data_IF_093113451091
#
_entry.id   IF_093113451091
#
_cell.length_a   1.000
_cell.length_b   1.000
_cell.length_c   1.000
_cell.angle_alpha   90.00
_cell.angle_beta   90.00
_cell.angle_gamma   90.00
#
_symmetry.space_group_name_H-M   'P 1'
#
loop_
_entity.id
_entity.type
_entity.pdbx_description
1 polymer ?
#
# COMPACT_ATOMS: atom_id res chain seq x y z
N UNK A 1 18.34 5.88 29.58
CA UNK A 1 17.62 6.94 30.14
C UNK A 1 16.86 7.24 28.98
N UNK A 2 15.75 7.17 29.38
CA UNK A 2 14.60 6.98 28.06
C UNK A 2 14.88 7.92 26.63
N UNK A 3 15.11 6.51 25.77
CA UNK A 3 14.86 6.63 24.60
C UNK A 3 13.67 6.35 23.64
N UNK A 4 12.51 5.73 24.29
CA UNK A 4 11.50 4.94 23.59
C UNK A 4 10.26 5.77 23.49
N UNK A 5 10.14 7.08 24.14
CA UNK A 5 8.64 7.67 24.31
C UNK A 5 8.94 9.00 22.83
N UNK A 6 9.65 9.15 21.90
CA UNK A 6 9.32 9.66 20.87
C UNK A 6 9.38 8.70 19.58
N UNK A 7 8.96 7.44 19.08
CA UNK A 7 8.36 6.69 17.97
C UNK A 7 6.91 6.69 18.23
N UNK A 8 6.11 6.40 19.14
CA UNK A 8 5.16 6.13 19.29
C UNK A 8 4.36 7.60 19.03
N UNK A 9 4.63 8.84 19.16
CA UNK A 9 4.73 10.12 19.04
C UNK A 9 3.77 10.92 17.22
N UNK A 10 5.32 10.12 16.38
CA UNK A 10 5.39 10.40 14.91
C UNK A 10 3.98 9.98 14.14
N UNK A 11 3.82 8.48 14.67
CA UNK A 11 2.67 7.94 13.98
C UNK A 11 1.59 8.39 14.44
N UNK A 12 1.13 8.58 16.04
CA UNK A 12 -0.23 9.29 16.42
C UNK A 12 -0.38 10.46 15.40
N UNK A 13 1.21 11.49 15.27
CA UNK A 13 1.11 12.84 14.49
C UNK A 13 -0.06 13.08 13.34
N UNK A 14 0.61 11.75 12.36
CA UNK A 14 -0.05 11.55 10.82
C UNK A 14 -1.55 10.96 11.23
N UNK A 15 -1.74 10.30 12.03
CA UNK A 15 -3.41 10.15 11.95
C UNK A 15 -4.03 11.25 12.14
N UNK A 16 -3.81 12.06 12.83
CA UNK A 16 -4.54 13.70 13.39
C UNK A 16 -4.30 14.55 12.35
N UNK A 17 -4.25 14.39 11.02
CA UNK A 17 -3.72 15.36 10.28
C UNK A 17 -4.73 15.56 9.02
N UNK A 18 -5.90 14.83 9.29
CA UNK A 18 -7.66 14.87 9.06
C UNK A 18 -7.05 14.78 7.28
N UNK A 19 -6.49 14.21 6.93
CA UNK A 19 -6.43 14.18 4.97
C UNK A 19 -5.23 15.28 4.60
N UNK A 20 -4.77 16.33 5.54
CA UNK A 20 -3.92 17.77 5.16
C UNK A 20 -3.30 16.76 4.16
N UNK A 21 -2.81 16.81 2.66
CA UNK A 21 -1.94 16.24 1.95
C UNK A 21 -0.58 17.08 2.09
N UNK A 22 -0.55 18.29 1.81
CA UNK A 22 0.81 18.93 2.47
C UNK A 22 1.46 19.15 3.87
N UNK A 23 0.70 18.47 4.73
CA UNK A 23 1.33 18.53 6.36
C UNK A 23 1.88 16.95 6.35
N UNK A 24 0.79 16.59 5.74
CA UNK A 24 1.38 14.86 5.56
C UNK A 24 2.80 14.28 4.73
N UNK A 25 2.87 15.29 3.70
CA UNK A 25 4.28 15.38 3.01
C UNK A 25 5.77 15.83 3.71
N UNK A 26 5.19 16.97 4.44
CA UNK A 26 6.10 17.45 5.41
C UNK A 26 6.36 16.49 6.80
N UNK A 27 5.36 16.09 7.16
CA UNK A 27 5.88 15.18 8.32
C UNK A 27 6.42 13.96 7.73
N UNK A 28 6.02 13.23 6.87
CA UNK A 28 6.76 12.30 6.21
C UNK A 28 8.21 12.64 5.60
N UNK A 29 8.61 13.85 4.98
CA UNK A 29 10.01 14.11 4.92
C UNK A 29 10.65 14.19 6.21
N UNK A 30 10.33 14.99 7.11
CA UNK A 30 11.16 14.36 8.45
C UNK A 30 11.24 13.61 9.15
N UNK A 31 10.63 12.64 8.91
CA UNK A 31 10.54 11.38 9.47
C UNK A 31 11.35 10.34 8.62
N UNK A 32 11.30 10.47 7.57
CA UNK A 32 12.11 9.76 6.20
C UNK A 32 13.46 8.43 6.93
N UNK A 33 14.57 9.47 7.48
CA UNK A 33 15.88 9.19 7.94
C UNK A 33 15.78 8.02 8.97
N UNK A 34 14.81 8.25 9.99
CA UNK A 34 14.27 6.85 11.01
C UNK A 34 13.20 5.96 10.82
N UNK A 35 12.03 6.25 9.50
CA UNK A 35 10.88 5.40 10.15
C UNK A 35 11.05 4.31 9.98
N UNK A 36 12.26 3.55 8.91
CA UNK A 36 12.44 2.44 9.16
C UNK A 36 12.99 1.47 10.44
N UNK A 37 13.71 2.61 11.43
CA UNK A 37 14.20 2.09 12.50
C UNK A 37 12.78 1.96 13.55
N UNK A 38 12.21 2.84 13.15
CA UNK A 38 10.67 3.12 13.94
C UNK A 38 9.30 2.18 14.15
N UNK A 39 9.28 2.19 12.99
CA UNK A 39 8.63 0.77 12.38
C UNK A 39 9.16 -0.37 12.66
N UNK A 40 10.27 -0.68 12.50
CA UNK A 40 10.98 -2.29 12.91
C UNK A 40 10.63 -2.33 14.20
N UNK A 41 10.54 -0.88 15.39
CA UNK A 41 10.53 -1.29 16.75
C UNK A 41 9.28 -1.73 17.16
N UNK A 42 8.00 -1.42 16.27
CA UNK A 42 6.32 -1.64 15.86
C UNK A 42 6.10 -3.23 15.48
N UNK A 43 7.35 -4.27 15.56
CA UNK A 43 6.91 -4.97 14.68
C UNK A 43 5.98 -4.89 13.56
N UNK A 44 6.88 -3.66 12.74
CA UNK A 44 5.52 -3.97 11.23
C UNK A 44 5.55 -4.87 10.97
N UNK A 45 4.30 -5.80 10.47
CA UNK A 45 4.40 -6.59 9.59
C UNK A 45 3.93 -6.67 8.39
N UNK A 46 3.21 -5.64 7.75
CA UNK A 46 2.74 -5.35 7.04
C UNK A 46 2.92 -5.57 5.40
N UNK A 47 4.71 -5.24 5.24
CA UNK A 47 4.92 -5.39 3.87
C UNK A 47 5.13 -6.49 3.68
N UNK A 48 5.61 -7.61 4.65
CA UNK A 48 5.90 -8.97 4.57
C UNK A 48 4.55 -9.65 4.30
N UNK A 49 3.45 -9.20 5.17
CA UNK A 49 1.88 -9.96 4.74
C UNK A 49 1.42 -9.60 4.04
N UNK A 50 1.41 -8.52 3.37
CA UNK A 50 0.95 -8.00 1.83
C UNK A 50 1.21 -9.00 0.72
N UNK A 51 2.73 -9.25 0.33
CA UNK A 51 2.96 -9.98 -0.57
C UNK A 51 3.09 -11.52 -0.33
N UNK A 52 3.45 -12.28 0.96
CA UNK A 52 2.51 -13.34 1.36
C UNK A 52 1.28 -13.85 0.95
N UNK A 53 -0.09 -12.77 1.51
CA UNK A 53 -1.04 -12.42 0.55
C UNK A 53 -1.48 -12.45 -0.32
N UNK A 54 -1.03 -11.64 -1.34
CA UNK A 54 -0.63 -11.59 -2.92
C UNK A 54 -0.33 -12.92 -3.50
N UNK A 55 0.58 -13.87 -2.96
CA UNK A 55 1.01 -15.33 -3.30
C UNK A 55 -0.12 -16.26 -3.11
N UNK A 56 -0.72 -15.91 -1.74
CA UNK A 56 -1.70 -16.70 -1.63
C UNK A 56 -2.94 -16.92 -2.97
N UNK A 57 -3.20 -15.14 -3.00
CA UNK A 57 -4.36 -14.66 -4.38
C UNK A 57 -4.14 -15.34 -4.74
N UNK A 58 -3.06 -15.29 -5.78
CA UNK A 58 -2.30 -15.75 -6.99
C UNK A 58 -2.37 -17.47 -7.64
N UNK A 59 -3.02 -18.21 -6.24
CA UNK A 59 -3.41 -19.65 -6.63
C UNK A 59 -4.93 -19.74 -6.47
N UNK A 60 -5.85 -18.54 -6.50
CA UNK A 60 -7.29 -18.64 -6.72
C UNK A 60 -7.05 -19.18 -8.16
N UNK A 61 -8.11 -20.17 -8.27
CA UNK A 61 -8.46 -20.43 -9.78
C UNK A 61 -9.57 -19.27 -10.34
N UNK A 62 -10.32 -18.12 -9.91
CA UNK A 62 -10.57 -17.12 -10.19
C UNK A 62 -9.24 -16.16 -10.73
N UNK A 63 -8.35 -16.47 -10.52
CA UNK A 63 -6.99 -15.55 -11.12
C UNK A 63 -6.49 -16.21 -12.04
N UNK A 64 -5.90 -15.66 -13.03
CA UNK A 64 -5.59 -16.31 -14.48
C UNK A 64 -3.96 -15.29 -14.97
N UNK A 65 -3.78 -14.79 -14.14
CA UNK A 65 -2.43 -13.96 -13.95
C UNK A 65 -1.05 -14.65 -14.29
N UNK A 66 0.04 -14.38 -15.03
CA UNK A 66 1.11 -15.36 -14.94
C UNK A 66 1.81 -15.79 -13.55
N UNK A 67 2.16 -16.77 -13.76
CA UNK A 67 2.40 -17.66 -12.22
C UNK A 67 4.16 -17.09 -12.17
N UNK A 68 5.11 -17.14 -13.15
CA UNK A 68 6.43 -16.55 -12.91
C UNK A 68 6.49 -14.95 -12.56
N UNK A 69 7.10 -15.20 -10.63
CA UNK A 69 7.24 -13.84 -10.76
C UNK A 69 7.78 -12.82 -11.41
N UNK A 70 8.39 -13.14 -12.35
CA UNK A 70 9.69 -12.03 -13.01
C UNK A 70 8.51 -11.99 -14.61
N UNK A 71 7.75 -12.45 -14.36
CA UNK A 71 6.13 -12.14 -15.82
C UNK A 71 5.59 -10.93 -15.27
N UNK A 72 5.20 -10.94 -13.89
CA UNK A 72 4.37 -9.45 -13.35
C UNK A 72 4.94 -8.60 -13.40
N UNK A 73 4.20 -7.59 -13.82
CA UNK A 73 4.46 -6.06 -13.56
C UNK A 73 3.46 -5.52 -12.54
N UNK A 74 4.23 -5.41 -11.45
CA UNK A 74 3.63 -5.03 -9.98
C UNK A 74 3.86 -3.23 -10.12
N UNK A 75 3.06 -2.54 -8.89
CA UNK A 75 3.28 -1.21 -8.76
C UNK A 75 2.63 -1.10 -6.72
N UNK A 76 3.80 -0.68 -6.40
CA UNK A 76 3.35 -0.50 -5.02
C UNK A 76 3.45 0.69 -4.89
N UNK A 77 1.86 1.05 -4.35
CA UNK A 77 1.42 2.16 -4.58
C UNK A 77 1.54 2.82 -2.66
N UNK A 78 1.93 4.03 -2.38
CA UNK A 78 2.50 4.39 -1.53
C UNK A 78 3.75 3.81 -1.01
N UNK A 79 4.54 3.19 -1.47
CA UNK A 79 5.95 2.48 -1.22
C UNK A 79 6.52 3.07 -0.17
N UNK A 80 6.38 4.15 0.40
CA UNK A 80 7.56 4.92 1.74
C UNK A 80 8.83 4.84 1.68
N UNK A 81 9.25 3.97 2.42
CA UNK A 81 10.91 3.99 2.10
C UNK A 81 10.95 2.61 1.43
N UNK A 82 10.24 1.98 0.97
CA UNK A 82 10.09 1.01 -0.10
C UNK A 82 10.49 -0.65 0.80
N UNK A 83 9.94 -0.82 1.71
CA UNK A 83 9.94 -1.91 2.66
C UNK A 83 9.42 -2.97 1.73
N UNK A 84 7.91 -2.76 1.28
CA UNK A 84 7.08 -3.86 -0.11
C UNK A 84 8.21 -4.18 -0.80
N UNK A 85 8.71 -3.04 -1.84
CA UNK A 85 9.76 -3.86 -2.51
C UNK A 85 10.49 -4.41 -2.44
N UNK A 86 11.49 -3.99 -1.32
CA UNK A 86 12.46 -5.33 -0.93
C UNK A 86 11.97 -6.51 -0.35
N UNK A 87 10.57 -7.03 0.14
CA UNK A 87 10.05 -7.93 0.24
C UNK A 87 9.41 -9.16 -1.06
N UNK A 88 8.84 -8.36 -1.78
CA UNK A 88 8.93 -8.86 -3.70
C UNK A 88 10.21 -9.39 -4.17
N UNK A 89 11.60 -8.50 -3.84
CA UNK A 89 12.52 -8.54 -4.21
C UNK A 89 13.10 -10.24 -3.90
N UNK A 90 12.98 -10.03 -2.79
CA UNK A 90 13.43 -11.36 -2.03
C UNK A 90 12.54 -13.01 -2.61
N UNK A 91 11.40 -12.41 -3.06
CA UNK A 91 11.07 -13.63 -3.80
C UNK A 91 10.85 -13.94 -5.25
N UNK A 92 11.69 -12.96 -5.86
CA UNK A 92 12.22 -12.95 -7.34
C UNK A 92 11.11 -12.07 -8.11
N UNK A 93 10.59 -11.40 -7.58
CA UNK A 93 9.68 -10.35 -8.40
C UNK A 93 10.68 -9.02 -8.74
N UNK A 94 11.31 -8.74 -10.27
CA UNK A 94 11.91 -8.24 -10.78
C UNK A 94 10.90 -6.47 -11.14
N UNK A 95 9.91 -6.59 -11.96
CA UNK A 95 8.99 -5.57 -12.31
C UNK A 95 8.64 -4.67 -11.64
N UNK A 96 8.98 -4.04 -10.55
CA UNK A 96 8.39 -3.20 -9.55
C UNK A 96 8.77 -1.62 -9.76
N UNK A 97 7.19 -1.03 -9.84
CA UNK A 97 7.65 0.37 -10.01
C UNK A 97 6.90 0.88 -8.65
N UNK A 98 7.40 1.86 -8.09
CA UNK A 98 6.78 2.87 -6.92
C UNK A 98 6.38 4.04 -6.85
N UNK A 99 5.55 4.71 -6.07
CA UNK A 99 5.28 6.20 -5.68
C UNK A 99 5.04 6.44 -4.58
N UNK A 100 5.23 7.31 -3.96
CA UNK A 100 4.49 8.01 -2.80
C UNK A 100 4.63 9.55 -2.74
N UNK A 101 3.61 10.01 -1.59
CA UNK A 101 3.79 11.48 -1.61
C UNK A 101 4.78 12.04 -1.11
N UNK A 102 5.46 11.48 -0.16
CA UNK A 102 6.97 11.99 0.27
C UNK A 102 8.28 11.86 -0.77
N UNK A 103 9.25 12.52 -1.39
CA UNK A 103 9.97 12.79 -2.64
C UNK A 103 11.37 12.33 -1.46
N UNK A 104 11.38 12.42 0.11
CA UNK A 104 12.32 12.30 1.10
C UNK A 104 12.10 10.54 1.26
N UNK A 105 10.79 9.76 1.32
CA UNK A 105 10.17 8.52 1.44
C UNK A 105 10.74 7.62 0.34
N UNK A 106 11.19 8.27 -1.04
CA UNK A 106 11.09 7.74 -2.18
C UNK A 106 12.61 7.39 -2.58
N UNK A 107 13.17 8.99 -1.99
CA UNK A 107 14.76 8.83 -2.47
C UNK A 107 15.36 7.56 -1.33
N UNK A 108 15.18 7.34 0.20
CA UNK A 108 15.04 6.07 0.84
C UNK A 108 14.64 4.67 0.06
N UNK A 109 13.74 4.64 -0.52
CA UNK A 109 13.59 3.42 -1.25
C UNK A 109 14.70 3.02 -2.53
N UNK A 110 14.95 4.32 -3.00
CA UNK A 110 16.15 3.92 -4.40
C UNK A 110 16.79 3.07 -3.79
N UNK A 111 17.62 3.17 -2.54
CA UNK A 111 18.92 3.04 -1.84
C UNK A 111 18.59 1.39 -1.94
N UNK A 112 17.30 1.08 -1.78
CA UNK A 112 16.64 -0.54 -1.76
C UNK A 112 17.49 -0.94 -3.24
N UNK A 113 16.84 -0.62 -4.17
CA UNK A 113 17.59 -1.10 -5.35
C UNK A 113 16.70 -2.57 -5.74
N UNK A 114 15.31 -2.48 -4.91
CA UNK A 114 14.25 -2.75 -5.16
C UNK A 114 12.65 -2.66 -6.75
N UNK A 115 13.21 -1.26 -6.88
CA UNK A 115 12.68 -0.99 -8.04
C UNK A 115 12.81 -0.61 -9.29
N UNK A 116 12.13 -0.77 -10.74
CA UNK A 116 12.86 -0.56 -11.55
C UNK A 116 12.65 0.94 -12.14
N UNK A 117 11.30 1.65 -11.29
CA UNK A 117 10.99 3.06 -11.21
C UNK A 117 10.40 3.46 -10.02
N UNK A 118 10.96 4.53 -9.54
CA UNK A 118 10.05 5.10 -8.97
C UNK A 118 9.57 6.80 -8.62
N UNK A 119 8.72 7.13 -8.42
CA UNK A 119 8.06 8.29 -8.40
C UNK A 119 7.79 8.99 -7.06
N UNK A 120 8.27 10.34 -6.79
CA UNK A 120 8.05 11.15 -5.21
C UNK A 120 7.06 12.07 -5.68
N UNK A 121 6.23 12.82 -5.13
CA UNK A 121 4.88 13.60 -5.19
C UNK A 121 3.85 13.41 -5.91
N UNK A 122 3.95 12.10 -5.23
CA UNK A 122 2.59 11.81 -6.48
C UNK A 122 1.63 11.26 -4.88
N UNK A 123 0.39 12.50 -5.22
CA UNK A 123 -0.90 12.31 -4.53
C UNK A 123 -1.85 11.20 -5.53
N UNK A 124 -2.36 9.85 -4.48
CA UNK A 124 -3.54 9.30 -4.78
C UNK A 124 -4.94 9.50 -4.65
N UNK A 125 -4.90 10.89 -3.97
CA UNK A 125 -5.89 11.51 -3.92
C UNK A 125 -6.37 12.02 -5.06
N UNK A 126 -5.98 12.18 -6.04
CA UNK A 126 -6.09 13.06 -7.56
C UNK A 126 -5.38 11.80 -8.63
N UNK A 127 -5.89 12.23 -9.56
CA UNK A 127 -5.26 11.63 -10.97
C UNK A 127 -3.88 11.53 -10.85
N UNK A 128 -3.43 9.84 -10.98
CA UNK A 128 -2.11 9.62 -11.08
C UNK A 128 -1.72 9.96 -12.90
N UNK A 129 -0.76 10.81 -12.87
CA UNK A 129 -0.47 10.88 -14.26
C UNK A 129 1.09 10.16 -14.57
N UNK A 130 1.73 9.89 -13.77
CA UNK A 130 2.60 9.33 -13.60
C UNK A 130 3.15 8.04 -14.12
N UNK A 131 1.94 7.07 -13.94
CA UNK A 131 2.00 6.04 -15.15
C UNK A 131 0.91 5.86 -15.76
N UNK A 132 0.97 4.96 -16.81
CA UNK A 132 -0.25 4.94 -17.32
C UNK A 132 -1.42 3.77 -17.26
N UNK A 133 -2.69 4.13 -17.47
CA UNK A 133 -3.18 3.36 -17.00
C UNK A 133 -3.56 1.61 -17.69
N UNK A 134 -4.23 0.49 -16.82
CA UNK A 134 -4.29 -0.37 -17.02
C UNK A 134 -2.86 -1.33 -17.18
N UNK A 135 -1.87 -0.52 -16.71
CA UNK A 135 -0.16 -0.86 -16.64
C UNK A 135 0.16 -2.28 -15.52
N UNK A 136 -0.65 -2.03 -14.48
CA UNK A 136 0.04 -3.03 -13.53
C UNK A 136 -0.83 -4.45 -13.53
N UNK A 137 0.17 -5.64 -13.54
CA UNK A 137 -1.04 -6.60 -13.27
C UNK A 137 -0.90 -6.90 -12.03
N UNK A 138 -0.44 -6.37 -10.98
CA UNK A 138 -0.88 -6.12 -9.31
C UNK A 138 -0.76 -4.65 -9.02
N UNK A 139 -1.12 -4.16 -8.36
CA UNK A 139 -1.05 -3.17 -7.54
C UNK A 139 -1.20 -3.80 -5.86
N UNK A 140 0.00 -3.24 -5.19
CA UNK A 140 -0.19 -3.11 -3.59
C UNK A 140 -0.25 -2.28 -2.73
N UNK A 141 -1.04 -1.71 -1.88
CA UNK A 141 -0.82 -0.63 -1.46
C UNK A 141 -0.82 -0.54 0.58
N UNK A 142 -0.09 -1.19 1.03
CA UNK A 142 0.31 -1.38 2.45
C UNK A 142 0.44 -0.04 3.37
N UNK A 143 0.07 0.07 3.91
CA UNK A 143 -0.37 1.21 5.35
C UNK A 143 -0.72 2.74 4.78
N UNK A 144 -1.15 2.69 3.79
CA UNK A 144 -2.02 3.95 3.27
C UNK A 144 -3.74 4.57 3.84
N UNK A 145 -3.82 3.13 3.66
CA UNK A 145 -5.79 3.48 3.85
C UNK A 145 -5.45 3.24 5.65
N UNK A 146 -5.20 4.43 6.12
CA UNK A 146 -5.09 4.75 7.77
C UNK A 146 -5.65 6.24 8.27
N UNK A 147 -5.94 6.37 9.48
CA UNK A 147 -6.88 7.29 9.60
C UNK A 147 -6.07 8.58 9.54
N UNK A 148 -6.23 10.12 8.96
CA UNK A 148 -4.99 11.24 8.53
C UNK A 148 -4.61 11.21 7.54
N UNK A 149 -4.50 9.93 6.63
CA UNK A 149 -4.24 9.73 5.65
C UNK A 149 -5.34 10.09 4.15
N UNK A 150 -5.87 8.83 3.26
CA UNK A 150 -6.62 9.04 2.84
C UNK A 150 -7.87 8.45 3.04
N UNK A 151 -9.26 9.24 1.98
CA UNK A 151 -10.28 8.44 1.60
C UNK A 151 -10.26 7.16 1.09
N UNK A 152 -11.60 6.14 1.41
CA UNK A 152 -11.67 5.39 0.30
C UNK A 152 -11.55 5.53 -1.25
N UNK A 153 -11.99 6.66 -1.56
CA UNK A 153 -12.22 6.84 -3.06
C UNK A 153 -10.86 6.96 -3.75
N UNK A 154 -9.38 7.03 -3.00
CA UNK A 154 -8.21 7.00 -3.39
C UNK A 154 -7.64 5.94 -4.14
N UNK A 155 -9.04 4.73 -3.93
CA UNK A 155 -9.13 3.31 -4.24
C UNK A 155 -9.06 3.46 -6.01
N UNK A 156 -10.26 4.59 -5.97
CA UNK A 156 -9.91 4.64 -8.14
C UNK A 156 -8.92 4.72 -8.53
N UNK A 157 -7.97 5.79 -7.80
CA UNK A 157 -6.77 5.33 -8.61
C UNK A 157 -5.64 4.27 -8.98
N UNK A 158 -6.10 3.71 -7.90
CA UNK A 158 -5.25 2.26 -8.24
C UNK A 158 -6.07 1.36 -8.98
N UNK A 159 -7.17 1.14 -8.60
CA UNK A 159 -8.28 0.50 -10.12
C UNK A 159 -7.47 0.98 -11.15
N UNK A 160 -7.29 2.60 -11.54
CA UNK A 160 -7.10 2.85 -12.95
C UNK A 160 -5.42 2.27 -13.40
N UNK A 161 -4.58 2.13 -12.68
CA UNK A 161 -3.50 1.85 -12.68
C UNK A 161 -3.14 -0.16 -13.37
N UNK A 162 -4.19 -0.33 -12.25
CA UNK A 162 -4.42 -2.23 -12.54
C UNK A 162 -5.31 -2.28 -13.79
N UNK A 163 -4.86 -3.36 -14.48
CA UNK A 163 -5.07 -3.76 -15.89
C UNK A 163 -6.50 -4.55 -15.57
N UNK A 164 -7.68 -4.65 -16.74
CA UNK A 164 -8.28 -5.22 -16.09
C UNK A 164 -8.25 -7.18 -16.46
N UNK A 165 -8.81 -8.09 -15.20
CA UNK A 165 -8.56 -9.16 -14.80
C UNK A 165 -6.92 -9.21 -14.18
N UNK A 166 -6.75 -7.89 -14.13
CA UNK A 166 -5.28 -7.71 -12.99
C UNK A 166 -6.06 -7.72 -11.15
N UNK A 167 -5.11 -7.65 -10.07
CA UNK A 167 -5.62 -7.51 -8.71
C UNK A 167 -4.53 -6.40 -7.84
N UNK A 168 -5.81 -6.11 -7.48
CA UNK A 168 -5.30 -4.93 -6.31
C UNK A 168 -5.46 -5.48 -4.88
N UNK A 169 -4.42 -5.26 -4.43
CA UNK A 169 -4.41 -5.44 -2.69
C UNK A 169 -4.18 -4.36 -1.98
N UNK A 170 -4.87 -4.77 -0.73
CA UNK A 170 -4.79 -3.09 0.11
C UNK A 170 -5.10 -3.78 1.68
N UNK A 171 -4.28 -3.06 2.47
CA UNK A 171 -4.30 -3.19 3.49
C UNK A 171 -4.97 -1.54 4.23
N UNK A 172 -6.03 -1.91 5.36
CA UNK A 172 -6.71 -1.03 6.04
C UNK A 172 -6.43 -1.25 7.42
N UNK A 173 -6.14 -0.23 8.36
CA UNK A 173 -6.05 -0.79 10.16
C UNK A 173 -7.82 -0.98 10.33
N UNK A 174 -7.85 -2.16 11.09
CA UNK A 174 -9.00 -1.66 11.63
C UNK A 174 -10.12 -0.70 11.71
N UNK A 175 -9.73 -0.12 12.89
CA UNK A 175 -10.46 1.49 13.01
C UNK A 175 -10.96 2.30 11.60
N UNK A 176 -9.48 2.35 11.10
CA UNK A 176 -10.09 2.85 10.06
C UNK A 176 -11.44 2.19 8.98
N UNK A 177 -10.84 1.10 8.84
CA UNK A 177 -12.18 0.66 7.85
C UNK A 177 -13.62 0.49 8.32
N UNK A 178 -13.60 0.64 9.87
CA UNK A 178 -14.89 0.72 10.42
C UNK A 178 -15.37 2.34 10.61
N UNK A 179 -14.53 2.94 10.31
CA UNK A 179 -14.71 4.41 10.83
C UNK A 179 -15.47 4.94 9.18
N UNK A 180 -14.46 4.70 7.87
CA UNK A 180 -14.45 5.29 6.60
C UNK A 180 -15.53 4.36 5.81
N UNK A 181 -15.59 3.19 6.47
CA UNK A 181 -16.87 2.38 5.83
C UNK A 181 -15.95 1.41 4.12
N UNK A 182 -14.83 1.24 4.73
CA UNK A 182 -14.35 0.92 3.61
C UNK A 182 -14.59 -0.19 2.73
N UNK A 183 -15.14 -0.95 3.21
CA UNK A 183 -15.75 -2.30 3.12
C UNK A 183 -17.11 -1.61 1.86
N UNK A 184 -18.41 -0.75 2.71
CA UNK A 184 -19.07 -0.46 2.07
C UNK A 184 -18.79 0.36 0.24
N UNK A 185 -17.73 0.81 0.44
CA UNK A 185 -17.06 1.42 -0.38
C UNK A 185 -16.67 0.38 -1.74
N UNK A 186 -16.16 -0.22 -1.37
CA UNK A 186 -15.62 -1.68 -2.07
C UNK A 186 -16.93 -2.60 -2.36
N UNK A 187 -17.99 -2.36 -1.68
CA UNK A 187 -19.13 -3.40 -1.79
C UNK A 187 -20.03 -2.24 -3.32
N UNK A 188 -20.21 -1.04 -3.02
CA UNK A 188 -20.22 -0.36 -3.99
C UNK A 188 -19.85 -0.34 -5.32
N UNK A 189 -18.40 -0.29 -5.13
CA UNK A 189 -17.40 -0.73 -6.49
C UNK A 189 -17.76 -1.81 -7.66
N UNK A 190 -17.61 -3.01 -6.16
CA UNK A 190 -18.68 -4.35 -6.86
C UNK A 190 -19.39 -4.30 -7.91
N UNK A 191 -20.88 -3.57 -6.91
CA UNK A 191 -21.81 -3.43 -7.69
C UNK A 191 -22.19 -2.41 -8.81
N UNK A 192 -21.04 -1.29 -9.04
CA UNK A 192 -20.75 -0.69 -10.52
C UNK A 192 -19.87 -1.51 -11.33
N UNK A 193 -19.63 -3.09 -10.59
CA UNK A 193 -19.11 -4.03 -12.00
C UNK A 193 -17.71 -3.45 -12.11
N UNK A 194 -17.22 -2.56 -10.99
CA UNK A 194 -15.58 -2.27 -11.98
C UNK A 194 -14.36 -3.16 -11.33
N UNK A 195 -14.67 -3.83 -9.50
CA UNK A 195 -14.51 -4.91 -9.39
C UNK A 195 -14.77 -6.28 -8.84
N UNK A 196 -14.42 -7.28 -8.62
CA UNK A 196 -14.91 -8.60 -7.61
C UNK A 196 -14.07 -8.60 -6.22
N UNK A 197 -14.84 -8.12 -5.30
CA UNK A 197 -14.05 -8.48 -3.60
C UNK A 197 -13.69 -10.18 -3.85
N UNK A 198 -12.09 -10.45 -4.39
CA UNK A 198 -11.96 -12.02 -3.91
C UNK A 198 -11.89 -12.40 -2.89
N UNK A 199 -11.01 -11.77 -1.68
CA UNK A 199 -10.95 -11.96 -0.03
C UNK A 199 -10.83 -10.90 0.54
N UNK A 200 -11.33 -11.26 1.74
CA UNK A 200 -11.09 -10.30 2.70
C UNK A 200 -10.45 -10.95 4.07
N UNK A 201 -8.94 -10.79 4.08
CA UNK A 201 -8.37 -11.61 5.49
C UNK A 201 -8.34 -10.61 6.28
N UNK A 202 -9.45 -10.76 7.36
CA UNK A 202 -9.55 -9.93 8.50
C UNK A 202 -8.67 -10.03 10.28
N UNK A 203 -8.30 -9.12 10.75
CA UNK A 203 -7.77 -9.07 11.78
C UNK A 203 -6.55 -9.85 11.74
N UNK A 204 -5.53 -9.67 10.42
CA UNK A 204 -4.11 -10.57 10.16
C UNK A 204 -3.55 -9.25 10.40
N UNK A 205 -2.12 -9.81 10.99
CA UNK A 205 -0.74 -9.46 10.89
C UNK A 205 -0.41 -7.51 10.75
N UNK A 206 -0.08 -6.89 11.28
CA UNK A 206 -0.06 -5.27 10.90
C UNK A 206 1.18 -4.85 11.72
N UNK A 207 0.78 -4.38 13.20
CA UNK A 207 2.24 -3.96 13.99
C UNK A 207 1.32 -4.73 15.34
N UNK A 208 2.76 -4.81 16.19
CA UNK A 208 2.25 -5.79 17.33
C UNK A 208 1.30 -5.11 18.38
N UNK A 209 0.36 -4.03 18.08
CA UNK A 209 -0.42 -3.61 19.04
C UNK A 209 -2.14 -3.65 18.45
N UNK A 210 -1.95 -3.39 17.13
CA UNK A 210 -2.87 -3.45 16.24
C UNK A 210 -2.85 -4.60 14.84
N UNK A 211 -4.16 -5.33 14.44
CA UNK A 211 -4.31 -6.04 12.91
C UNK A 211 -5.07 -5.11 12.33
N UNK A 212 -4.90 -5.21 10.78
CA UNK A 212 -5.65 -5.00 9.55
C UNK A 212 -6.33 -5.86 9.12
N UNK A 213 -7.08 -5.47 7.94
CA UNK A 213 -8.10 -6.15 6.96
C UNK A 213 -7.07 -6.13 5.80
N UNK A 214 -6.46 -6.78 4.83
CA UNK A 214 -6.32 -7.15 3.73
C UNK A 214 -7.28 -7.88 2.70
N UNK A 215 -7.39 -6.51 1.50
CA UNK A 215 -8.65 -6.68 0.87
C UNK A 215 -7.63 -7.07 -0.77
N UNK A 216 -8.52 -8.60 -1.02
CA UNK A 216 -8.10 -8.25 -2.53
C UNK A 216 -9.27 -8.38 -3.58
N UNK A 217 -9.18 -7.07 -4.22
CA UNK A 217 -9.91 -7.43 -5.54
C UNK A 217 -9.81 -7.52 -6.82
N UNK A 218 -10.04 -8.08 -7.57
CA UNK A 218 -9.74 -8.29 -8.79
C UNK A 218 -10.25 -7.04 -9.99
N UNK A 219 -10.01 -6.67 -11.13
CA UNK A 219 -10.21 -5.22 -11.12
C UNK A 219 -11.10 -5.49 -12.77
N UNK A 220 -12.20 -4.73 -13.59
CA UNK A 220 -12.49 -5.34 -14.74
C UNK A 220 -12.72 -4.29 -15.48
#
# INVERSE_FOLDING_TARGET
>A
MNTNEGNGETIKESHDLDGDVDALSDLYKDWAETYNQDVSSEDYQAPRYIVKYMETILDYDAVTLPTEPNALKINDAGCGTGLVGVELKKRGYERIDGFDLSDAMVDVAKDTDAYSRLVGGCDMTRRIKAFDDDAYDIVLCAGVFTLGHVFPSALIELIYLTKPGGILITSTRKRYADEARFGDFCEHLESEGRISILDVNKNAPYIAEEAAHYWALQVH
#
